data_IF_950340641965
#
_entry.id   IF_950340641965
#
_cell.length_a   1.000
_cell.length_b   1.000
_cell.length_c   1.000
_cell.angle_alpha   90.00
_cell.angle_beta   90.00
_cell.angle_gamma   90.00
#
_symmetry.space_group_name_H-M   'P 1'
#
loop_
_entity.id
_entity.type
_entity.pdbx_description
1 polymer ?
#
# COMPACT_ATOMS: atom_id res chain seq x y z
N UNK A 1 29.00 -35.40 6.37
CA UNK A 1 29.22 -34.47 7.36
C UNK A 1 30.16 -33.49 6.87
N UNK A 2 31.26 -33.57 6.81
CA UNK A 2 32.61 -32.45 6.88
C UNK A 2 31.81 -31.60 5.96
N UNK A 3 31.03 -31.98 4.68
CA UNK A 3 30.65 -30.80 3.92
C UNK A 3 29.30 -29.90 4.26
N UNK A 4 28.40 -30.58 5.00
CA UNK A 4 27.44 -30.20 5.72
C UNK A 4 27.61 -29.11 6.92
N UNK A 5 28.90 -29.25 7.40
CA UNK A 5 29.51 -28.59 8.60
C UNK A 5 30.03 -26.76 7.89
N UNK A 6 30.87 -27.58 6.81
CA UNK A 6 31.39 -26.05 5.93
C UNK A 6 30.53 -25.32 5.45
N UNK A 7 28.86 -25.79 5.02
CA UNK A 7 28.33 -25.10 4.41
C UNK A 7 27.47 -24.89 5.56
N UNK A 8 27.07 -25.19 6.74
CA UNK A 8 26.78 -25.01 7.40
C UNK A 8 25.09 -25.28 7.54
N UNK A 9 25.03 -26.47 6.91
CA UNK A 9 23.17 -26.95 6.68
C UNK A 9 23.07 -28.21 7.22
N UNK A 10 23.39 -28.49 8.29
CA UNK A 10 23.53 -29.01 9.58
C UNK A 10 23.74 -28.31 11.25
N UNK A 11 22.76 -28.50 11.78
CA UNK A 11 22.92 -27.93 13.33
C UNK A 11 23.88 -29.10 14.22
N UNK A 12 24.22 -30.78 13.79
CA UNK A 12 24.50 -31.51 14.58
C UNK A 12 26.37 -31.47 14.26
N UNK A 13 26.60 -30.51 13.82
CA UNK A 13 28.08 -30.94 12.69
C UNK A 13 28.34 -29.44 13.47
N UNK A 14 29.74 -28.99 13.91
CA UNK A 14 30.28 -27.86 14.19
C UNK A 14 32.14 -28.50 13.76
N UNK A 15 32.23 -27.23 13.37
CA UNK A 15 33.96 -27.45 12.70
C UNK A 15 34.69 -26.14 13.36
N UNK A 16 35.71 -26.55 14.26
CA UNK A 16 36.65 -26.00 14.92
C UNK A 16 38.10 -26.00 13.92
N UNK A 17 39.02 -25.06 14.08
CA UNK A 17 40.67 -25.14 13.68
C UNK A 17 41.43 -24.66 15.54
N UNK A 18 42.11 -25.66 15.28
CA UNK A 18 42.93 -25.39 16.29
C UNK A 18 44.17 -25.59 16.01
N UNK A 19 45.31 -24.99 16.95
CA UNK A 19 46.94 -24.93 17.21
C UNK A 19 47.20 -26.38 18.06
N UNK A 20 48.09 -26.79 17.61
CA UNK A 20 49.15 -27.55 18.44
C UNK A 20 48.66 -27.54 20.05
N UNK A 21 49.21 -26.10 20.36
CA UNK A 21 48.67 -25.51 21.42
C UNK A 21 47.62 -25.78 22.66
N UNK A 22 46.85 -25.12 20.98
CA UNK A 22 45.26 -24.99 21.84
C UNK A 22 44.57 -26.66 22.42
N UNK A 23 45.41 -27.98 21.68
CA UNK A 23 44.73 -29.00 22.02
C UNK A 23 45.44 -29.37 23.01
N UNK A 24 47.06 -29.04 23.73
CA UNK A 24 47.18 -29.50 25.13
C UNK A 24 46.75 -28.70 25.97
N UNK A 25 45.82 -27.60 25.72
CA UNK A 25 45.62 -26.33 26.69
C UNK A 25 44.24 -27.32 26.72
N UNK A 26 43.69 -28.05 25.72
CA UNK A 26 42.32 -28.78 26.33
C UNK A 26 42.42 -29.97 26.70
N UNK A 27 43.91 -30.75 26.70
CA UNK A 27 44.24 -31.78 27.20
C UNK A 27 44.03 -31.79 29.01
N UNK A 28 44.86 -30.57 29.38
CA UNK A 28 45.02 -30.22 30.56
C UNK A 28 44.53 -29.32 31.40
N UNK A 29 43.01 -28.79 30.27
CA UNK A 29 41.72 -28.96 31.16
C UNK A 29 41.15 -30.16 31.38
N UNK A 30 40.68 -30.87 30.45
CA UNK A 30 39.71 -32.28 30.57
C UNK A 30 41.43 -33.39 31.56
N UNK A 31 42.45 -33.09 31.71
CA UNK A 31 42.46 -34.29 32.98
C UNK A 31 43.32 -33.03 33.61
N UNK A 32 42.46 -32.49 34.46
CA UNK A 32 43.12 -31.76 36.00
C UNK A 32 43.98 -32.45 37.14
N UNK A 33 44.16 -33.57 36.99
CA UNK A 33 45.13 -34.62 37.61
C UNK A 33 46.21 -35.33 37.27
N UNK A 34 47.02 -34.78 35.89
CA UNK A 34 48.51 -35.06 36.11
C UNK A 34 49.37 -34.43 35.26
N UNK A 35 50.48 -34.36 36.46
CA UNK A 35 51.93 -33.26 36.18
C UNK A 35 52.18 -33.88 35.07
N UNK A 36 52.93 -32.97 34.40
CA UNK A 36 54.39 -33.24 33.43
C UNK A 36 53.72 -33.26 31.83
N UNK A 37 54.36 -32.50 31.06
CA UNK A 37 55.87 -32.04 30.99
C UNK A 37 55.73 -31.10 29.61
N UNK A 38 56.78 -29.66 30.04
CA UNK A 38 57.49 -29.04 28.92
C UNK A 38 58.02 -30.26 28.03
N UNK A 39 57.71 -29.80 26.74
CA UNK A 39 58.53 -30.63 25.59
C UNK A 39 57.97 -30.11 24.36
N UNK A 40 58.95 -29.26 23.54
CA UNK A 40 58.86 -28.87 22.11
C UNK A 40 58.23 -27.76 21.51
N UNK A 41 59.63 -26.52 21.44
CA UNK A 41 59.40 -25.34 20.89
C UNK A 41 59.66 -25.71 19.52
N UNK A 42 59.41 -27.28 18.99
CA UNK A 42 58.78 -27.17 17.28
C UNK A 42 58.34 -26.46 16.76
N UNK A 43 58.51 -25.89 15.84
CA UNK A 43 57.80 -24.71 14.51
C UNK A 43 56.70 -25.50 14.10
N UNK A 44 55.38 -26.06 14.81
CA UNK A 44 54.46 -26.99 14.49
C UNK A 44 53.43 -26.26 13.42
N UNK A 45 53.56 -25.41 12.31
CA UNK A 45 52.84 -25.01 11.87
C UNK A 45 51.37 -25.74 11.51
N UNK A 46 51.37 -27.10 12.07
CA UNK A 46 49.78 -27.52 11.41
C UNK A 46 48.51 -27.33 12.33
N UNK A 47 47.78 -27.67 11.93
CA UNK A 47 46.86 -27.03 12.07
C UNK A 47 45.50 -28.69 12.44
N UNK A 48 44.81 -28.98 13.66
CA UNK A 48 44.10 -29.51 13.33
C UNK A 48 42.22 -28.57 13.44
N UNK A 49 41.81 -29.67 12.59
CA UNK A 49 40.65 -29.29 12.00
C UNK A 49 39.66 -30.37 13.14
N UNK A 50 39.15 -29.94 13.77
CA UNK A 50 37.83 -30.64 14.85
C UNK A 50 36.56 -30.79 14.46
N UNK A 51 35.79 -31.48 13.84
CA UNK A 51 34.58 -32.12 13.27
C UNK A 51 34.02 -32.29 14.50
N UNK A 52 33.17 -31.70 15.16
CA UNK A 52 32.22 -32.05 16.06
C UNK A 52 31.01 -32.57 16.15
N UNK A 53 30.51 -33.73 16.13
CA UNK A 53 29.26 -34.61 15.52
C UNK A 53 29.09 -34.89 17.32
N UNK A 54 27.98 -33.69 17.47
CA UNK A 54 26.56 -33.59 18.70
C UNK A 54 25.29 -34.35 18.12
N UNK A 55 24.89 -35.20 18.43
CA UNK A 55 23.65 -35.91 18.88
C UNK A 55 22.90 -36.34 20.14
N UNK A 56 21.52 -36.28 20.27
CA UNK A 56 20.68 -36.79 21.70
C UNK A 56 21.97 -36.96 22.71
N UNK A 57 22.97 -37.92 22.79
CA UNK A 57 23.83 -38.49 23.93
C UNK A 57 24.88 -38.27 23.25
N UNK A 58 24.99 -37.62 22.36
CA UNK A 58 27.05 -37.93 22.67
C UNK A 58 27.36 -36.79 21.63
N UNK A 59 28.58 -36.57 22.27
CA UNK A 59 29.31 -35.59 21.51
C UNK A 59 30.73 -36.29 21.13
N UNK A 60 31.43 -36.86 19.78
CA UNK A 60 32.13 -37.13 18.79
C UNK A 60 33.28 -36.00 18.53
N UNK A 61 33.98 -36.10 18.95
CA UNK A 61 35.71 -35.03 18.07
C UNK A 61 36.23 -35.82 17.12
N UNK A 62 36.34 -35.56 16.21
CA UNK A 62 37.09 -35.72 14.93
C UNK A 62 38.28 -35.32 14.65
N UNK A 63 39.73 -35.79 14.79
CA UNK A 63 40.83 -34.75 14.64
C UNK A 63 41.51 -34.47 13.33
N UNK A 64 41.09 -33.86 12.28
CA UNK A 64 41.93 -33.88 10.92
C UNK A 64 43.00 -33.06 10.99
N UNK A 65 43.68 -33.47 10.95
CA UNK A 65 45.67 -32.90 11.33
C UNK A 65 45.91 -32.49 9.82
N UNK A 66 45.80 -30.96 9.43
CA UNK A 66 46.32 -30.30 8.24
C UNK A 66 47.66 -29.52 8.35
N UNK A 67 48.69 -30.23 7.55
CA UNK A 67 49.80 -29.86 7.20
C UNK A 67 50.08 -28.24 6.61
N UNK A 68 50.73 -27.42 6.82
CA UNK A 68 50.79 -25.86 6.40
C UNK A 68 51.80 -26.34 5.19
N UNK A 69 51.31 -25.87 4.20
CA UNK A 69 51.23 -25.68 3.01
C UNK A 69 52.18 -24.52 2.53
N UNK A 70 52.88 -23.78 2.90
CA UNK A 70 53.05 -22.68 2.73
C UNK A 70 52.29 -21.22 2.48
N UNK A 71 53.47 -20.58 1.92
CA UNK A 71 52.09 -19.27 1.09
C UNK A 71 52.67 -19.47 -0.38
N UNK A 72 51.26 -19.27 -1.07
CA UNK A 72 50.56 -19.70 -2.70
C UNK A 72 51.61 -18.80 -3.23
N UNK A 73 51.92 -19.64 -4.31
CA UNK A 73 52.82 -19.04 -5.38
C UNK A 73 51.89 -17.82 -6.25
N UNK A 74 52.60 -17.07 -6.90
CA UNK A 74 52.08 -15.94 -7.38
C UNK A 74 51.11 -16.35 -8.65
N UNK A 75 52.33 -17.18 -9.03
CA UNK A 75 51.96 -17.30 -10.92
C UNK A 75 50.85 -18.52 -10.67
N UNK A 76 51.13 -19.24 -9.23
CA UNK A 76 49.87 -20.14 -9.60
C UNK A 76 48.46 -20.02 -9.28
N UNK A 77 48.39 -18.38 -8.92
CA UNK A 77 47.24 -17.58 -8.25
C UNK A 77 46.59 -17.04 -9.69
N UNK A 78 47.77 -16.19 -10.64
CA UNK A 78 47.42 -15.33 -11.40
C UNK A 78 47.23 -16.80 -12.72
N UNK A 79 47.37 -17.81 -12.64
CA UNK A 79 46.80 -18.73 -13.57
C UNK A 79 45.47 -19.00 -13.36
N UNK A 80 45.12 -19.30 -12.05
CA UNK A 80 44.05 -19.63 -11.59
C UNK A 80 43.19 -18.47 -12.10
N UNK A 81 43.45 -16.94 -11.42
CA UNK A 81 42.61 -15.57 -11.79
C UNK A 81 42.40 -15.92 -13.31
N UNK A 82 43.31 -15.86 -14.07
CA UNK A 82 43.12 -15.69 -15.45
C UNK A 82 42.07 -17.01 -15.98
N UNK A 83 42.20 -18.42 -15.80
CA UNK A 83 41.62 -19.46 -15.90
C UNK A 83 39.60 -18.97 -15.33
N UNK A 84 39.41 -18.44 -13.96
CA UNK A 84 38.31 -18.02 -12.94
C UNK A 84 37.44 -17.22 -14.34
N UNK A 85 38.46 -16.18 -14.27
CA UNK A 85 38.15 -14.92 -15.22
C UNK A 85 37.61 -15.23 -16.76
N UNK A 86 38.46 -16.31 -17.83
CA UNK A 86 37.50 -16.79 -18.49
C UNK A 86 36.43 -17.76 -18.56
N UNK A 87 36.04 -18.26 -17.40
CA UNK A 87 35.46 -18.94 -16.74
C UNK A 87 34.10 -18.46 -16.68
N UNK A 88 34.19 -16.73 -16.26
CA UNK A 88 33.26 -16.02 -15.98
C UNK A 88 33.07 -14.97 -17.27
N UNK A 89 33.75 -15.01 -18.38
CA UNK A 89 33.45 -14.32 -19.55
C UNK A 89 32.64 -15.35 -20.50
N UNK A 90 33.58 -16.38 -20.48
CA UNK A 90 32.24 -17.62 -21.11
C UNK A 90 30.86 -17.52 -20.60
N UNK A 91 30.58 -17.78 -19.01
CA UNK A 91 29.82 -17.94 -18.99
C UNK A 91 28.43 -16.39 -19.04
N UNK A 92 29.29 -15.42 -18.97
CA UNK A 92 28.84 -13.76 -19.11
C UNK A 92 28.22 -14.23 -20.84
N UNK A 93 29.21 -14.83 -21.66
CA UNK A 93 28.93 -14.74 -23.43
C UNK A 93 27.96 -15.80 -23.54
N UNK A 94 27.78 -16.93 -22.45
CA UNK A 94 26.26 -17.93 -22.72
C UNK A 94 25.19 -17.03 -23.02
N UNK A 95 24.54 -17.64 -24.02
CA UNK A 95 22.98 -17.03 -24.93
C UNK A 95 22.03 -16.61 -24.02
N UNK A 96 21.79 -17.85 -22.95
CA UNK A 96 21.08 -17.83 -22.10
C UNK A 96 21.11 -16.69 -21.08
N UNK A 97 22.46 -16.45 -20.31
CA UNK A 97 22.72 -15.23 -19.46
C UNK A 97 22.03 -14.15 -20.30
N UNK A 98 22.56 -13.49 -21.66
CA UNK A 98 22.26 -12.56 -22.23
C UNK A 98 20.74 -12.36 -22.58
N UNK A 99 19.98 -13.40 -22.97
CA UNK A 99 18.57 -13.60 -23.10
C UNK A 99 17.72 -13.43 -21.66
N UNK A 100 18.38 -14.21 -20.68
CA UNK A 100 17.71 -13.77 -19.37
C UNK A 100 17.91 -12.18 -18.95
N UNK A 101 19.06 -11.49 -19.02
CA UNK A 101 19.47 -10.08 -18.71
C UNK A 101 18.58 -9.14 -19.63
N UNK A 102 18.23 -9.66 -21.16
CA UNK A 102 17.31 -9.06 -22.22
C UNK A 102 15.67 -9.01 -21.30
N UNK A 103 15.74 -9.85 -20.66
CA UNK A 103 14.36 -10.44 -19.90
C UNK A 103 13.90 -9.44 -18.79
N UNK A 104 15.40 -9.53 -17.81
CA UNK A 104 14.81 -8.95 -16.85
C UNK A 104 14.46 -7.48 -16.71
N UNK A 105 15.47 -6.81 -17.70
CA UNK A 105 15.83 -5.52 -18.34
C UNK A 105 14.36 -5.08 -18.97
N UNK A 106 13.51 -6.00 -19.66
CA UNK A 106 11.98 -5.53 -20.16
C UNK A 106 11.29 -6.04 -19.35
N UNK A 107 10.94 -6.80 -18.18
CA UNK A 107 10.50 -6.65 -17.04
C UNK A 107 10.66 -5.47 -15.93
N UNK A 108 11.50 -5.55 -15.58
CA UNK A 108 12.52 -3.64 -15.16
C UNK A 108 11.35 -2.34 -15.84
N UNK A 109 11.45 -2.23 -16.68
CA UNK A 109 11.17 -1.53 -18.13
C UNK A 109 9.39 -1.34 -17.72
N UNK A 110 8.61 -2.55 -17.90
CA UNK A 110 7.49 -3.35 -17.91
C UNK A 110 7.02 -2.16 -16.53
N UNK A 111 7.63 -2.93 -15.46
CA UNK A 111 7.45 -2.79 -14.00
C UNK A 111 7.32 -1.40 -13.61
N UNK A 112 8.00 -0.63 -14.00
CA UNK A 112 8.19 1.21 -13.97
C UNK A 112 6.84 1.64 -14.65
N UNK A 113 6.81 1.24 -15.75
CA UNK A 113 5.67 1.94 -16.44
C UNK A 113 4.22 1.44 -15.61
N UNK A 114 4.36 0.53 -14.80
CA UNK A 114 3.16 0.00 -14.66
C UNK A 114 2.93 0.72 -12.83
N UNK A 115 4.24 0.73 -12.51
CA UNK A 115 4.07 1.76 -11.06
C UNK A 115 3.38 2.93 -11.87
N UNK A 116 4.01 3.74 -12.25
CA UNK A 116 4.12 5.03 -12.91
C UNK A 116 2.15 5.27 -12.62
N UNK A 117 1.52 4.06 -14.10
CA UNK A 117 0.28 4.09 -13.87
C UNK A 117 -0.69 4.07 -13.31
N UNK A 118 0.02 3.31 -12.33
CA UNK A 118 -0.68 2.94 -10.53
C UNK A 118 -0.80 3.95 -10.07
N UNK A 119 0.88 5.30 -9.86
CA UNK A 119 0.42 6.33 -9.26
C UNK A 119 -0.46 6.98 -10.13
N UNK A 120 -0.57 6.72 -10.93
CA UNK A 120 -1.64 8.15 -12.04
C UNK A 120 -2.80 7.95 -11.37
N UNK A 121 -3.61 6.52 -11.93
CA UNK A 121 -4.56 6.34 -11.47
C UNK A 121 -5.31 6.41 -10.10
N UNK A 122 -4.36 5.88 -9.32
CA UNK A 122 -4.46 6.18 -7.74
C UNK A 122 -4.52 7.87 -7.24
N UNK A 123 -4.09 8.64 -8.09
CA UNK A 123 -3.93 9.82 -7.97
C UNK A 123 -5.43 10.69 -8.49
N UNK A 124 -6.60 9.54 -9.37
CA UNK A 124 -7.59 10.02 -10.14
C UNK A 124 -7.44 10.52 -11.20
N UNK A 125 -6.24 10.39 -11.53
CA UNK A 125 -6.21 11.39 -13.06
C UNK A 125 -6.93 12.62 -13.10
N UNK A 126 -6.51 13.15 -13.94
CA UNK A 126 -6.81 14.78 -13.99
C UNK A 126 -8.09 15.07 -14.10
N UNK A 127 -9.53 14.00 -15.02
CA UNK A 127 -10.88 14.52 -14.72
C UNK A 127 -11.20 14.43 -13.07
N UNK A 128 -11.10 13.40 -12.34
CA UNK A 128 -11.41 13.63 -11.06
C UNK A 128 -11.33 14.94 -9.93
N UNK A 129 -9.62 15.18 -10.84
CA UNK A 129 -8.92 16.53 -9.94
C UNK A 129 -10.22 18.08 -10.22
N UNK A 130 -10.55 18.15 -11.99
CA UNK A 130 -11.59 18.45 -12.31
C UNK A 130 -12.77 18.69 -11.50
N UNK A 131 -13.38 17.62 -11.27
CA UNK A 131 -14.39 17.45 -10.83
C UNK A 131 -14.43 17.65 -9.14
N UNK A 132 -13.25 17.29 -8.51
CA UNK A 132 -13.48 17.40 -7.37
C UNK A 132 -13.15 19.18 -6.96
N UNK A 133 -12.63 19.78 -7.32
CA UNK A 133 -12.46 21.18 -7.42
C UNK A 133 -14.37 21.66 -7.90
N UNK A 134 -14.52 21.03 -8.85
CA UNK A 134 -16.42 21.67 -9.03
C UNK A 134 -17.12 21.28 -8.12
N UNK A 135 -16.80 20.34 -7.26
CA UNK A 135 -18.10 19.49 -6.34
C UNK A 135 -17.22 20.96 -5.08
N UNK A 136 -16.23 21.07 -4.44
CA UNK A 136 -15.93 22.04 -3.91
C UNK A 136 -16.45 23.63 -4.12
N UNK A 137 -16.55 24.00 -5.26
CA UNK A 137 -16.89 25.14 -5.73
C UNK A 137 -18.38 24.81 -5.77
N UNK A 138 -19.01 24.39 -5.65
CA UNK A 138 -20.54 23.88 -5.59
C UNK A 138 -20.72 24.18 -3.85
N UNK A 139 -20.47 23.32 -3.48
CA UNK A 139 -20.18 23.26 -1.99
C UNK A 139 -20.10 24.27 -1.31
N UNK A 140 -19.40 25.27 -1.50
CA UNK A 140 -19.02 26.39 -0.84
C UNK A 140 -20.17 27.58 -1.38
N UNK A 141 -20.40 27.59 -2.85
CA UNK A 141 -22.10 27.98 -2.74
C UNK A 141 -22.91 27.83 -2.45
N UNK A 142 -23.56 26.71 -2.21
CA UNK A 142 -24.31 26.12 -1.37
C UNK A 142 -24.61 26.49 0.12
N UNK A 143 -23.41 26.44 0.98
CA UNK A 143 -22.96 26.67 2.15
C UNK A 143 -23.21 28.70 2.00
N UNK A 144 -22.95 29.72 1.09
CA UNK A 144 -23.18 31.01 1.15
C UNK A 144 -24.64 31.24 0.70
N UNK A 145 -24.65 30.37 -0.11
CA UNK A 145 -26.50 30.81 -0.26
C UNK A 145 -27.40 30.39 1.11
N UNK A 146 -27.62 29.31 1.80
CA UNK A 146 -27.51 28.58 3.04
C UNK A 146 -27.84 29.73 3.92
N UNK A 147 -26.72 29.81 4.76
CA UNK A 147 -26.35 31.41 5.11
C UNK A 147 -26.72 32.68 5.17
N UNK A 148 -26.77 32.87 3.57
CA UNK A 148 -27.64 34.23 3.57
C UNK A 148 -29.59 34.02 3.68
N UNK A 149 -29.89 32.99 3.01
CA UNK A 149 -31.30 32.77 3.47
C UNK A 149 -31.49 32.60 4.76
N UNK A 150 -30.25 31.96 5.84
CA UNK A 150 -31.05 31.51 7.19
C UNK A 150 -30.63 33.18 7.88
N UNK A 151 -29.88 34.08 7.11
CA UNK A 151 -29.82 35.56 8.09
C UNK A 151 -31.05 35.90 7.39
N UNK A 152 -31.51 36.38 6.02
CA UNK A 152 -32.89 36.81 5.64
C UNK A 152 -33.73 36.19 6.59
N UNK A 153 -34.38 34.94 6.81
CA UNK A 153 -35.13 34.18 8.00
C UNK A 153 -35.46 34.62 8.90
N UNK A 154 -34.06 34.99 9.74
CA UNK A 154 -33.72 35.85 11.21
C UNK A 154 -34.24 37.22 11.09
N UNK A 155 -33.97 38.07 10.18
CA UNK A 155 -34.42 39.47 9.97
C UNK A 155 -35.99 39.17 10.25
N UNK A 156 -36.78 38.53 8.85
CA UNK A 156 -38.18 38.48 8.79
C UNK A 156 -39.26 38.13 10.09
N UNK A 157 -38.16 37.03 11.13
CA UNK A 157 -38.95 36.66 12.21
C UNK A 157 -38.69 37.77 13.09
N UNK A 158 -37.53 38.94 13.15
CA UNK A 158 -37.22 39.64 14.34
C UNK A 158 -38.43 40.77 13.89
N UNK A 159 -38.68 41.42 12.73
CA UNK A 159 -39.96 41.99 11.86
C UNK A 159 -41.16 41.62 12.36
N UNK A 160 -41.41 40.43 12.26
CA UNK A 160 -42.48 40.11 12.77
C UNK A 160 -43.21 40.09 13.89
N UNK A 161 -41.85 39.60 14.99
CA UNK A 161 -42.22 39.77 16.04
C UNK A 161 -42.27 41.05 16.55
N UNK A 162 -41.64 42.15 16.22
CA UNK A 162 -42.09 43.78 16.24
C UNK A 162 -42.79 43.93 15.78
N UNK A 163 -43.80 43.48 14.67
CA UNK A 163 -44.76 43.99 14.37
C UNK A 163 -45.67 43.18 15.11
N UNK A 164 -46.08 42.22 15.46
CA UNK A 164 -46.83 41.92 16.51
C UNK A 164 -47.04 42.16 17.71
N UNK A 165 -45.99 42.77 18.58
CA UNK A 165 -46.14 43.61 19.42
C UNK A 165 -46.66 45.14 19.21
N UNK A 166 -46.48 45.54 17.95
CA UNK A 166 -47.23 46.92 17.70
C UNK A 166 -48.94 46.47 17.89
N UNK A 167 -49.27 45.32 16.84
CA UNK A 167 -50.62 44.72 16.78
C UNK A 167 -50.70 44.95 18.27
N UNK A 168 -50.39 44.16 19.24
CA UNK A 168 -50.62 44.23 20.44
C UNK A 168 -51.22 45.18 21.11
N UNK A 169 -49.88 46.25 21.06
CA UNK A 169 -49.66 47.99 21.64
C UNK A 169 -51.23 48.86 21.11
N UNK A 170 -51.40 48.73 20.01
CA UNK A 170 -52.52 49.01 18.93
C UNK A 170 -53.90 48.53 19.69
N UNK A 171 -54.03 47.52 19.88
CA UNK A 171 -55.49 46.65 20.66
C UNK A 171 -55.33 47.11 21.92
N UNK A 172 -53.86 46.87 22.62
CA UNK A 172 -54.41 47.14 23.92
C UNK A 172 -54.75 48.78 24.23
N UNK A 173 -54.27 49.69 23.14
CA UNK A 173 -54.80 50.82 23.37
C UNK A 173 -55.77 50.95 22.72
N UNK A 174 -56.50 50.42 22.03
CA UNK A 174 -57.82 50.82 21.65
C UNK A 174 -58.70 50.14 22.53
N UNK A 175 -58.60 49.17 23.22
CA UNK A 175 -59.69 48.83 24.63
C UNK A 175 -59.65 49.89 25.84
N UNK A 176 -58.39 50.93 25.86
CA UNK A 176 -58.15 51.92 26.67
C UNK A 176 -59.18 52.92 26.33
N UNK A 177 -60.31 53.20 26.08
CA UNK A 177 -61.46 54.13 26.02
C UNK A 177 -62.91 53.89 27.12
N UNK A 178 -63.39 54.41 27.75
CA UNK A 178 -64.27 54.56 28.59
C UNK A 178 -65.81 54.71 28.39
N UNK A 179 -66.51 53.83 28.51
CA UNK A 179 -67.91 54.33 28.74
C UNK A 179 -68.89 54.99 27.09
N UNK A 180 -69.23 53.43 26.45
CA UNK A 180 -70.81 54.01 26.64
C UNK A 180 -71.75 52.35 26.76
N UNK A 181 -72.91 52.57 27.32
CA UNK A 181 -73.44 51.18 28.02
C UNK A 181 -73.81 50.56 26.46
N UNK A 182 -73.23 48.71 26.83
CA UNK A 182 -73.95 47.44 26.00
C UNK A 182 -75.74 47.64 25.83
N UNK A 183 -76.02 46.27 25.22
CA UNK A 183 -75.56 45.60 24.16
C UNK A 183 -76.96 45.16 23.34
N UNK A 184 -76.43 44.85 22.53
CA UNK A 184 -77.37 43.00 21.21
C UNK A 184 -75.97 42.72 20.78
N UNK A 185 -76.01 41.42 20.61
CA UNK A 185 -75.78 40.43 19.56
C UNK A 185 -76.57 40.70 18.53
N UNK A 186 -76.04 40.31 16.98
CA UNK A 186 -76.13 38.66 16.28
C UNK A 186 -75.55 39.21 15.51
N UNK A 187 -74.90 38.18 14.83
CA UNK A 187 -74.43 37.23 13.28
C UNK A 187 -74.81 38.33 12.34
N UNK A 188 -74.01 38.48 11.48
CA UNK A 188 -74.14 38.32 10.09
C UNK A 188 -72.94 37.56 8.85
N UNK A 189 -72.57 36.69 9.11
CA UNK A 189 -71.44 36.17 8.07
C UNK A 189 -72.14 36.02 6.70
N UNK A 190 -71.00 36.86 5.96
CA UNK A 190 -71.50 36.94 4.64
C UNK A 190 -69.66 36.39 3.74
N UNK A 191 -69.58 35.49 2.90
CA UNK A 191 -68.78 35.47 1.76
C UNK A 191 -69.44 36.15 1.04
N UNK A 192 -68.82 36.97 -0.22
CA UNK A 192 -68.16 35.92 -1.48
C UNK A 192 -66.74 36.67 -1.91
N UNK A 193 -65.98 35.96 -2.47
CA UNK A 193 -65.54 35.74 -3.79
C UNK A 193 -65.02 36.76 -4.03
N UNK A 194 -63.38 36.53 -4.93
CA UNK A 194 -63.09 36.74 -6.46
C UNK A 194 -62.04 38.04 -7.07
N UNK A 195 -61.13 37.69 -7.56
CA UNK A 195 -60.44 37.74 -8.59
C UNK A 195 -59.72 39.33 -8.68
N UNK A 196 -58.68 39.36 -9.48
CA UNK A 196 -58.29 39.04 -10.26
C UNK A 196 -56.43 39.47 -10.60
N UNK A 197 -55.06 38.86 -10.95
CA UNK A 197 -54.43 39.56 -12.59
C UNK A 197 -53.84 40.18 -12.58
N UNK A 198 -52.49 40.47 -12.81
CA UNK A 198 -51.98 40.41 -14.02
C UNK A 198 -50.39 40.71 -14.25
N UNK A 199 -49.23 39.22 -14.72
CA UNK A 199 -48.78 39.93 -15.85
C UNK A 199 -47.21 40.13 -15.67
N UNK A 200 -46.04 40.32 -16.38
CA UNK A 200 -45.27 39.08 -16.93
C UNK A 200 -43.79 38.85 -16.43
N UNK A 201 -42.93 38.30 -17.19
CA UNK A 201 -42.49 38.26 -18.57
C UNK A 201 -41.68 36.39 -18.64
N UNK A 202 -41.62 35.90 -19.46
CA UNK A 202 -40.92 35.00 -20.34
C UNK A 202 -39.20 34.53 -20.49
N UNK A 203 -38.64 33.83 -19.99
CA UNK A 203 -37.85 32.99 -21.43
C UNK A 203 -38.04 31.33 -21.21
N UNK A 204 -37.87 30.96 -22.69
CA UNK A 204 -37.76 29.82 -23.26
C UNK A 204 -37.15 28.99 -22.47
N UNK A 205 -36.90 27.66 -22.21
CA UNK A 205 -35.82 26.57 -23.32
C UNK A 205 -36.35 25.15 -22.16
N UNK A 206 -36.67 24.11 -23.97
CA UNK A 206 -36.87 23.48 -23.68
C UNK A 206 -35.89 22.37 -23.66
N UNK A 207 -36.00 21.56 -22.19
CA UNK A 207 -35.28 20.41 -21.83
C UNK A 207 -35.96 18.94 -23.00
N UNK A 208 -36.25 18.48 -23.69
CA UNK A 208 -36.55 17.24 -24.15
C UNK A 208 -35.35 16.76 -23.66
N UNK A 209 -35.18 15.61 -22.79
CA UNK A 209 -34.17 14.32 -22.30
C UNK A 209 -34.28 13.33 -23.38
N UNK A 210 -33.58 14.04 -24.19
CA UNK A 210 -32.89 12.79 -25.19
C UNK A 210 -31.68 11.92 -24.68
N UNK A 211 -32.95 11.04 -24.05
CA UNK A 211 -31.44 9.59 -23.57
C UNK A 211 -31.34 9.70 -25.29
N UNK A 212 -30.14 8.88 -25.28
CA UNK A 212 -28.65 8.58 -25.81
C UNK A 212 -27.97 7.50 -24.98
N UNK A 213 -28.70 6.65 -24.87
CA UNK A 213 -27.77 5.43 -23.85
C UNK A 213 -26.45 5.56 -25.05
N UNK A 214 -25.06 5.24 -24.65
CA UNK A 214 -24.36 4.41 -25.41
C UNK A 214 -24.78 2.85 -25.34
N UNK A 215 -25.08 2.32 -26.50
CA UNK A 215 -25.33 0.63 -27.19
C UNK A 215 -23.81 0.74 -26.43
N UNK A 216 -23.96 0.12 -25.49
CA UNK A 216 -23.09 -0.91 -25.38
C UNK A 216 -23.06 -1.91 -26.44
N UNK A 217 -22.18 -2.40 -27.46
CA UNK A 217 -21.97 -3.18 -28.87
C UNK A 217 -21.79 -4.58 -28.06
N UNK A 218 -23.28 -5.14 -27.89
CA UNK A 218 -23.46 -6.53 -27.52
C UNK A 218 -22.67 -7.45 -28.06
N UNK A 219 -22.53 -7.27 -29.30
CA UNK A 219 -21.49 -8.45 -30.35
C UNK A 219 -19.91 -7.76 -29.57
N UNK A 220 -19.69 -6.92 -28.57
CA UNK A 220 -18.14 -6.79 -28.07
C UNK A 220 -18.01 -7.53 -26.70
N UNK A 221 -19.06 -7.48 -25.78
CA UNK A 221 -18.72 -8.26 -24.78
C UNK A 221 -19.41 -9.91 -24.50
N UNK A 222 -20.17 -10.08 -26.18
CA UNK A 222 -19.96 -11.59 -26.57
C UNK A 222 -18.85 -12.41 -26.79
N UNK A 223 -18.38 -11.56 -27.96
CA UNK A 223 -17.15 -11.83 -28.36
C UNK A 223 -16.23 -12.22 -27.35
N UNK A 224 -15.98 -10.90 -26.54
CA UNK A 224 -15.71 -10.96 -24.83
C UNK A 224 -15.54 -12.23 -24.14
N UNK A 225 -16.41 -11.95 -23.65
CA UNK A 225 -17.36 -13.95 -23.17
C UNK A 225 -16.37 -15.13 -23.81
N UNK A 226 -16.88 -15.09 -25.16
CA UNK A 226 -16.41 -16.29 -26.37
C UNK A 226 -14.36 -16.28 -26.04
N UNK A 227 -13.92 -15.35 -26.02
CA UNK A 227 -12.99 -15.14 -25.79
C UNK A 227 -12.21 -15.51 -24.39
N UNK A 228 -12.77 -15.12 -23.45
CA UNK A 228 -12.58 -15.72 -22.16
C UNK A 228 -12.57 -17.22 -21.96
N UNK A 229 -14.02 -17.89 -22.58
CA UNK A 229 -14.33 -18.87 -22.31
C UNK A 229 -13.32 -19.63 -23.09
N UNK A 230 -12.86 -19.52 -24.18
CA UNK A 230 -11.84 -20.13 -25.14
C UNK A 230 -10.53 -19.67 -24.35
N UNK A 231 -10.08 -19.11 -23.60
CA UNK A 231 -9.00 -19.11 -22.58
C UNK A 231 -8.69 -20.43 -21.66
N UNK A 232 -10.18 -20.25 -21.02
CA UNK A 232 -10.54 -21.28 -20.11
C UNK A 232 -10.37 -22.69 -20.35
N UNK A 233 -10.69 -22.59 -21.45
CA UNK A 233 -11.13 -23.98 -21.73
C UNK A 233 -9.37 -24.39 -22.26
N UNK A 234 -8.48 -23.77 -23.39
CA UNK A 234 -7.91 -24.05 -23.52
C UNK A 234 -6.40 -24.00 -22.31
N UNK A 235 -6.60 -23.62 -21.35
CA UNK A 235 -5.46 -23.22 -20.17
C UNK A 235 -5.97 -24.14 -19.01
N UNK A 236 -6.43 -25.73 -19.55
CA UNK A 236 -6.62 -27.29 -18.76
C UNK A 236 -6.26 -27.75 -19.03
N UNK A 237 -5.79 -28.35 -20.28
CA UNK A 237 -4.41 -29.39 -20.93
C UNK A 237 -3.35 -28.87 -21.02
N UNK A 238 -2.56 -29.14 -19.84
CA UNK A 238 -1.62 -29.69 -19.04
C UNK A 238 -1.18 -31.00 -18.34
N UNK A 239 -1.30 -32.14 -19.20
CA UNK A 239 -0.72 -33.12 -18.64
C UNK A 239 -0.16 -33.79 -20.08
#
# INVERSE_FOLDING_TARGET
MLQSGLLKTSESIALDLLTFEDLELLRARKLERSSCSSLGNATNNRRYLILTYTVEFDRIHYPLPLEYCGLPSPTVLQTTIRKLQTELERLQSTRVYKDFQRRIEQLTIANQKLVQENRRLASGGKGLKYLSESIKSLENNVVKERTSFRMQIQRLKAENAALLLRVQQLTASANKKPGDNSPASKRRNRTPCRRNRSRSSSISSRNRTSSLSPEIEFENLEARIHTLQKMLKEGISLN
#
